data_IF_745747264297
#
_entry.id   IF_745747264297
#
_cell.length_a   1.000
_cell.length_b   1.000
_cell.length_c   1.000
_cell.angle_alpha   90.00
_cell.angle_beta   90.00
_cell.angle_gamma   90.00
#
_symmetry.space_group_name_H-M   'P 1'
#
loop_
_entity.id
_entity.type
_entity.pdbx_description
1 polymer ?
#
# COMPACT_ATOMS: atom_id res chain seq x y z
N UNK A 1 -3.97 -30.00 54.67
CA UNK A 1 -4.06 -30.10 53.12
C UNK A 1 -4.53 -29.00 52.66
N UNK A 2 -3.62 -28.68 51.41
CA UNK A 2 -3.96 -27.34 49.99
C UNK A 2 -2.93 -26.87 49.87
N UNK A 3 -2.17 -27.71 48.69
CA UNK A 3 -1.17 -27.25 47.88
C UNK A 3 -1.74 -26.35 46.97
N UNK A 4 -1.42 -25.67 46.39
CA UNK A 4 -1.31 -24.55 45.41
C UNK A 4 -0.30 -25.07 44.57
N UNK A 5 -1.06 -25.06 43.40
CA UNK A 5 -0.22 -25.70 41.86
C UNK A 5 0.36 -24.16 41.22
N UNK A 6 1.40 -24.03 41.36
CA UNK A 6 1.94 -22.66 41.28
C UNK A 6 1.75 -23.24 39.46
N UNK A 7 0.97 -23.01 38.20
CA UNK A 7 0.86 -23.13 37.01
C UNK A 7 1.73 -22.24 36.70
N UNK A 8 3.00 -22.48 36.12
CA UNK A 8 3.74 -21.92 35.27
C UNK A 8 3.19 -21.53 33.96
N UNK A 9 2.02 -20.36 33.70
CA UNK A 9 2.33 -20.00 32.79
C UNK A 9 3.32 -19.65 31.58
N UNK A 10 3.89 -20.85 30.76
CA UNK A 10 4.32 -20.69 29.64
C UNK A 10 3.73 -19.89 28.64
N UNK A 11 4.53 -18.61 29.24
CA UNK A 11 4.18 -17.23 27.39
C UNK A 11 4.77 -18.24 26.80
N UNK A 12 4.11 -18.59 25.31
CA UNK A 12 4.68 -18.49 24.13
C UNK A 12 5.27 -17.38 23.83
N UNK A 13 6.82 -17.88 23.49
CA UNK A 13 7.49 -17.04 22.96
C UNK A 13 6.85 -16.23 21.65
N UNK A 14 6.26 -14.82 21.78
CA UNK A 14 5.52 -14.36 20.83
C UNK A 14 6.69 -13.48 19.94
N UNK A 15 7.80 -14.26 19.46
CA UNK A 15 8.85 -13.72 18.45
C UNK A 15 8.29 -13.36 17.18
N UNK A 16 6.99 -13.70 16.73
CA UNK A 16 6.37 -13.13 15.38
C UNK A 16 6.23 -11.96 15.46
N UNK A 17 7.00 -10.84 15.03
CA UNK A 17 7.38 -9.83 15.84
C UNK A 17 5.86 -8.44 15.32
N UNK A 18 5.70 -7.71 16.30
CA UNK A 18 4.52 -6.88 16.57
C UNK A 18 4.58 -6.37 15.12
N UNK A 19 5.11 -5.99 14.29
CA UNK A 19 5.54 -5.62 12.83
C UNK A 19 5.02 -6.54 12.01
N UNK A 20 4.90 -7.95 12.05
CA UNK A 20 4.69 -8.87 10.69
C UNK A 20 3.05 -8.51 10.69
N UNK A 21 2.11 -8.63 11.20
CA UNK A 21 0.54 -8.18 10.70
C UNK A 21 0.41 -6.84 10.04
N UNK A 22 0.51 -5.78 10.57
CA UNK A 22 1.10 -4.58 9.88
C UNK A 22 1.57 -4.04 8.27
N UNK A 23 2.95 -5.07 8.49
CA UNK A 23 3.43 -4.92 7.14
C UNK A 23 2.79 -6.04 6.37
N UNK A 24 2.26 -7.14 6.29
CA UNK A 24 1.20 -7.81 5.89
C UNK A 24 0.24 -7.16 4.86
N UNK A 25 -0.54 -6.81 5.99
CA UNK A 25 -1.75 -5.77 5.71
C UNK A 25 -1.26 -4.77 5.05
N UNK A 26 -0.29 -3.79 4.88
CA UNK A 26 0.37 -2.97 4.04
C UNK A 26 0.72 -3.12 2.64
N UNK A 27 1.21 -4.79 2.79
CA UNK A 27 1.67 -5.49 1.36
C UNK A 27 -0.03 -5.75 0.38
N UNK A 28 -0.74 -6.29 0.96
CA UNK A 28 -1.74 -6.14 0.50
C UNK A 28 -2.41 -4.94 -0.06
N UNK A 29 -2.82 -3.95 1.04
CA UNK A 29 -3.57 -2.70 0.89
C UNK A 29 -3.10 -2.27 -1.20
N UNK A 30 -1.70 -2.51 -0.76
CA UNK A 30 -0.89 -1.70 -2.10
C UNK A 30 -0.99 -2.47 -2.81
N UNK A 31 -0.72 -4.09 -2.79
CA UNK A 31 -1.37 -4.84 -3.97
C UNK A 31 -2.79 -4.81 -4.70
N UNK A 32 -3.58 -4.25 -3.84
CA UNK A 32 -4.45 -4.08 -4.10
C UNK A 32 -5.19 -3.14 -4.67
N UNK A 33 -4.89 -2.05 -4.21
CA UNK A 33 -4.71 -0.83 -5.09
C UNK A 33 -3.99 -0.85 -6.18
N UNK A 34 -2.89 -1.29 -6.67
CA UNK A 34 -1.87 -1.26 -7.98
C UNK A 34 -3.16 -1.90 -8.82
N UNK A 35 -4.18 -2.99 -8.92
CA UNK A 35 -4.84 -3.41 -9.46
C UNK A 35 -5.67 -2.39 -10.14
N UNK A 36 -6.34 -1.36 -8.84
CA UNK A 36 -7.08 -0.31 -9.04
C UNK A 36 -6.89 0.62 -10.50
N UNK A 37 -5.45 0.70 -9.86
CA UNK A 37 -4.74 2.01 -10.30
C UNK A 37 -4.15 1.48 -11.89
N UNK A 38 -3.72 0.86 -12.38
CA UNK A 38 -3.63 -0.44 -13.80
C UNK A 38 -4.62 0.04 -14.49
N UNK A 39 -5.87 0.15 -14.10
CA UNK A 39 -7.45 -0.03 -14.83
C UNK A 39 -7.38 1.44 -14.91
N UNK A 40 -7.33 2.09 -13.81
CA UNK A 40 -7.66 3.70 -14.07
C UNK A 40 -6.65 4.33 -14.99
N UNK A 41 -5.06 3.92 -15.19
CA UNK A 41 -4.40 4.32 -15.82
C UNK A 41 -4.66 4.18 -17.63
N UNK A 42 -5.12 2.93 -17.94
CA UNK A 42 -5.20 2.56 -19.32
C UNK A 42 -6.50 2.79 -19.67
N UNK A 43 -7.62 3.35 -18.93
CA UNK A 43 -8.76 4.13 -19.35
C UNK A 43 -8.70 5.48 -19.32
N UNK A 44 -7.70 6.15 -18.84
CA UNK A 44 -6.89 7.47 -18.60
C UNK A 44 -5.94 7.44 -19.95
N UNK A 45 -5.36 6.57 -20.50
CA UNK A 45 -4.37 6.75 -21.71
C UNK A 45 -3.21 7.28 -21.09
N UNK A 46 -3.07 6.76 -19.59
CA UNK A 46 -1.10 7.37 -18.82
C UNK A 46 -0.12 5.89 -18.86
N UNK A 47 -0.76 5.40 -19.92
CA UNK A 47 0.40 3.95 -19.92
C UNK A 47 1.74 4.31 -19.76
N UNK A 48 2.06 5.38 -20.05
CA UNK A 48 3.79 5.96 -19.29
C UNK A 48 3.74 6.20 -17.67
N UNK A 49 2.44 5.83 -17.13
CA UNK A 49 2.58 5.32 -15.45
C UNK A 49 2.97 3.65 -15.25
N UNK A 50 3.08 2.94 -16.32
CA UNK A 50 3.37 1.34 -15.65
C UNK A 50 4.84 1.25 -15.00
N UNK A 51 6.16 2.17 -15.15
CA UNK A 51 7.02 2.19 -14.76
C UNK A 51 7.08 1.95 -13.23
N UNK A 52 5.79 3.42 -12.81
CA UNK A 52 5.66 3.69 -11.13
C UNK A 52 4.66 2.49 -10.46
N UNK A 53 4.13 1.69 -11.71
CA UNK A 53 3.17 0.49 -10.72
C UNK A 53 4.28 -0.59 -10.45
N UNK A 54 4.99 -0.68 -11.56
CA UNK A 54 5.59 -1.64 -11.62
C UNK A 54 7.13 -2.03 -10.43
N UNK A 55 7.25 -0.31 -9.73
CA UNK A 55 8.04 0.03 -8.82
C UNK A 55 7.89 -0.46 -7.60
N UNK A 56 5.94 0.01 -7.78
CA UNK A 56 5.20 -0.74 -6.55
C UNK A 56 4.87 -1.89 -6.61
N UNK A 57 4.75 -2.94 -7.60
CA UNK A 57 4.77 -4.39 -7.79
C UNK A 57 6.11 -5.12 -7.13
N UNK A 58 7.41 -4.72 -7.11
CA UNK A 58 8.79 -4.96 -6.50
C UNK A 58 8.63 -4.59 -5.28
N UNK A 59 7.81 -4.02 -4.58
CA UNK A 59 7.61 -3.48 -2.86
C UNK A 59 7.43 -5.17 -2.19
N UNK A 60 7.89 -6.22 -2.69
CA UNK A 60 7.69 -7.08 -1.88
C UNK A 60 7.98 -7.24 -0.02
N UNK A 61 7.37 -6.52 1.02
CA UNK A 61 7.19 -6.60 2.35
C UNK A 61 8.07 -8.02 2.94
N UNK A 62 8.67 -8.63 2.89
CA UNK A 62 8.79 -9.70 3.01
C UNK A 62 8.49 -10.06 4.92
N UNK A 63 8.24 -11.21 5.36
CA UNK A 63 7.84 -11.68 6.81
C UNK A 63 9.37 -11.18 7.65
N UNK A 64 10.86 -12.07 6.90
CA UNK A 64 11.48 -12.20 7.37
C UNK A 64 13.03 -10.92 6.89
N UNK A 65 11.96 -9.26 6.51
CA UNK A 65 13.14 -8.36 6.20
C UNK A 65 13.40 -8.22 7.55
N UNK A 66 14.59 -7.38 7.23
CA UNK A 66 15.29 -6.74 8.80
C UNK A 66 14.33 -5.56 8.74
N UNK A 67 14.78 -4.73 9.43
CA UNK A 67 14.02 -3.36 9.89
C UNK A 67 14.87 -2.18 8.54
N UNK A 68 16.01 -2.81 8.58
CA UNK A 68 16.77 -1.25 7.69
C UNK A 68 15.82 -1.88 6.13
N UNK A 69 15.69 -3.08 6.04
CA UNK A 69 15.53 -3.52 4.56
C UNK A 69 14.17 -3.04 4.38
N UNK A 70 12.71 -3.17 5.56
CA UNK A 70 11.84 -2.93 5.85
C UNK A 70 11.68 -1.18 5.43
N UNK A 71 12.29 -0.48 5.93
CA UNK A 71 12.89 0.92 6.22
C UNK A 71 12.96 1.65 4.87
N UNK A 72 14.22 0.61 3.87
CA UNK A 72 14.35 1.26 2.33
C UNK A 72 13.35 1.04 1.35
N UNK A 73 12.65 -0.48 2.08
CA UNK A 73 11.72 -0.42 1.16
C UNK A 73 10.56 0.13 1.25
N UNK A 74 10.28 0.48 2.10
CA UNK A 74 9.32 1.82 2.53
C UNK A 74 9.53 3.33 1.56
N UNK A 75 10.74 3.98 1.99
CA UNK A 75 11.55 5.02 1.45
C UNK A 75 11.51 4.92 -0.04
N UNK A 76 11.71 3.84 -0.77
CA UNK A 76 11.78 3.91 -2.00
C UNK A 76 10.08 3.52 -2.97
N UNK A 77 9.33 3.09 -2.04
CA UNK A 77 8.22 3.54 -2.19
C UNK A 77 7.29 4.46 -2.18
N UNK A 78 7.91 5.77 -1.79
CA UNK A 78 7.28 6.85 -1.78
C UNK A 78 7.71 7.61 -2.46
N UNK A 79 8.26 7.85 -3.61
CA UNK A 79 8.28 8.61 -4.67
C UNK A 79 7.58 8.24 -6.01
N UNK A 80 7.46 6.40 -6.24
CA UNK A 80 6.20 5.89 -7.25
C UNK A 80 5.32 6.57 -6.83
N UNK A 81 4.81 6.21 -5.29
CA UNK A 81 3.44 6.86 -4.77
C UNK A 81 3.08 7.75 -5.13
N UNK A 82 3.81 9.07 -4.81
CA UNK A 82 3.82 10.72 -5.08
C UNK A 82 3.90 10.86 -6.40
N UNK A 83 4.42 9.92 -7.13
CA UNK A 83 4.13 10.31 -8.82
C UNK A 83 2.96 9.86 -9.27
N UNK A 84 2.31 8.85 -8.72
CA UNK A 84 1.04 7.97 -9.22
C UNK A 84 0.24 9.03 -8.78
N UNK A 85 -0.25 9.43 -6.81
CA UNK A 85 -1.29 10.45 -7.01
C UNK A 85 -0.66 11.99 -7.33
N UNK A 86 0.21 12.25 -8.56
CA UNK A 86 -0.09 13.23 -9.28
C UNK A 86 -0.55 13.42 -10.16
N UNK A 87 -0.45 12.38 -11.17
CA UNK A 87 -0.84 11.79 -11.96
C UNK A 87 -2.51 11.30 -11.93
N UNK A 88 -2.55 10.88 -11.16
CA UNK A 88 -3.99 10.36 -10.67
C UNK A 88 -4.69 12.16 -10.70
N UNK A 89 -4.51 12.78 -10.29
CA UNK A 89 -4.93 14.22 -9.81
C UNK A 89 -5.08 14.73 -10.79
N UNK A 90 -4.46 14.49 -12.34
CA UNK A 90 -4.55 15.10 -13.61
C UNK A 90 -5.45 14.64 -14.65
N UNK A 91 -6.23 13.71 -14.26
CA UNK A 91 -7.24 12.98 -14.38
C UNK A 91 -8.00 13.95 -14.83
N UNK A 92 -8.79 14.48 -16.37
CA UNK A 92 -9.43 15.18 -16.46
C UNK A 92 -10.84 14.83 -15.65
N UNK A 93 -11.56 15.13 -15.41
CA UNK A 93 -13.38 14.52 -14.75
C UNK A 93 -14.06 14.59 -15.97
N UNK A 94 -14.31 15.77 -16.80
CA UNK A 94 -15.39 15.58 -18.29
C UNK A 94 -14.16 15.87 -18.79
N UNK A 95 -13.27 15.03 -19.39
CA UNK A 95 -12.73 14.75 -20.17
C UNK A 95 -12.49 13.48 -21.58
N UNK A 96 -12.47 13.34 -22.79
CA UNK A 96 -11.95 12.37 -23.69
C UNK A 96 -11.26 11.17 -22.78
N UNK A 97 -11.88 10.19 -22.35
CA UNK A 97 -11.58 9.14 -21.78
C UNK A 97 -10.67 8.21 -23.15
N UNK A 98 -9.67 7.52 -22.60
CA UNK A 98 -9.37 6.43 -23.78
C UNK A 98 -9.99 5.18 -24.41
N UNK A 99 -10.94 4.82 -22.81
CA UNK A 99 -11.58 3.54 -23.00
C UNK A 99 -13.62 4.17 -22.43
N UNK A 100 -14.27 3.11 -22.16
CA UNK A 100 -15.70 3.38 -21.58
C UNK A 100 -15.49 3.47 -20.48
N UNK A 101 -15.54 4.72 -20.18
CA UNK A 101 -16.21 5.36 -18.17
C UNK A 101 -17.02 4.19 -17.46
N UNK A 102 -16.78 3.79 -16.91
CA UNK A 102 -17.78 3.88 -15.56
C UNK A 102 -18.88 4.60 -15.29
N UNK A 103 -19.97 4.48 -15.29
CA UNK A 103 -21.23 5.52 -14.70
C UNK A 103 -20.87 6.02 -13.84
N UNK A 104 -20.40 5.75 -12.62
CA UNK A 104 -19.78 6.58 -11.76
C UNK A 104 -18.03 6.83 -11.48
N UNK A 105 -17.30 6.98 -12.80
CA UNK A 105 -16.32 7.75 -12.53
C UNK A 105 -15.62 8.38 -12.27
N UNK A 106 -16.13 9.79 -11.51
CA UNK A 106 -15.66 10.46 -10.86
C UNK A 106 -15.42 9.96 -9.03
N UNK A 107 -16.64 9.05 -8.77
CA UNK A 107 -16.51 8.60 -7.42
C UNK A 107 -15.13 7.27 -7.40
N UNK A 108 -15.36 6.67 -8.58
CA UNK A 108 -14.28 5.58 -9.00
C UNK A 108 -12.76 6.54 -8.82
N UNK A 109 -12.68 7.68 -9.65
CA UNK A 109 -11.45 8.21 -9.73
C UNK A 109 -11.49 9.12 -8.23
N UNK A 110 -12.07 9.37 -7.76
CA UNK A 110 -11.29 10.01 -6.14
C UNK A 110 -11.18 9.02 -4.93
N UNK A 111 -11.70 7.29 -5.26
CA UNK A 111 -11.27 6.79 -3.81
C UNK A 111 -9.89 6.21 -4.54
N UNK A 112 -8.96 6.02 -5.50
CA UNK A 112 -7.53 5.97 -5.51
C UNK A 112 -6.95 6.77 -4.67
N UNK A 113 -7.36 8.37 -5.19
CA UNK A 113 -6.61 9.29 -4.96
C UNK A 113 -6.55 9.41 -3.32
N UNK A 114 -7.70 9.27 -2.95
CA UNK A 114 -7.76 9.21 -1.43
C UNK A 114 -7.06 8.48 -0.66
N UNK A 115 -7.27 6.81 -1.57
CA UNK A 115 -5.68 5.60 -0.61
C UNK A 115 -4.96 5.78 -0.94
N UNK A 116 -4.40 6.52 -2.16
CA UNK A 116 -3.16 6.84 -2.44
C UNK A 116 -2.59 8.04 -0.93
N UNK A 117 -3.17 8.82 -0.84
CA UNK A 117 -3.18 10.16 0.56
C UNK A 117 -3.21 9.09 1.53
N UNK A 118 -3.77 7.80 1.50
CA UNK A 118 -3.51 7.10 3.10
C UNK A 118 -2.31 6.50 2.98
N UNK A 119 -1.98 5.75 2.06
CA UNK A 119 -0.80 4.82 2.14
C UNK A 119 0.48 5.80 2.53
N UNK A 120 0.46 6.90 1.52
CA UNK A 120 1.40 7.91 1.78
C UNK A 120 1.71 8.45 3.09
N UNK A 121 0.70 9.19 3.78
CA UNK A 121 0.43 8.91 5.28
C UNK A 121 0.93 8.22 6.08
N UNK A 122 0.42 6.75 5.94
CA UNK A 122 0.89 5.78 6.79
C UNK A 122 2.47 5.45 6.51
N UNK A 123 3.15 5.87 5.25
CA UNK A 123 4.59 5.38 4.96
C UNK A 123 5.56 6.36 5.64
N UNK A 124 4.93 7.57 5.35
CA UNK A 124 5.68 9.09 6.44
C UNK A 124 5.80 8.91 7.74
N UNK A 125 4.71 8.48 8.22
CA UNK A 125 4.04 8.01 9.86
C UNK A 125 5.40 7.21 9.99
N UNK A 126 5.50 6.11 9.23
CA UNK A 126 5.87 5.06 10.00
C UNK A 126 7.71 5.21 9.74
N UNK A 127 8.32 5.79 8.73
CA UNK A 127 9.37 6.41 8.54
C UNK A 127 9.73 7.33 9.01
N UNK A 128 9.45 7.88 10.10
CA UNK A 128 9.24 9.05 10.98
C UNK A 128 9.51 8.73 12.62
N UNK A 129 9.00 7.37 12.75
CA UNK A 129 9.31 6.53 14.06
C UNK A 129 10.47 5.79 14.41
#
# INVERSE_FOLDING_TARGET
MNSIVFTQFVTPVQGASCLDIPLHRLGADIDAEIGSLEYLLDISGLEDAIDDIGALSELHLAADASREDIDRLLESAVAPLERLLARVRTIPLDGPLAGPAPSDFDAWLRWPGARLEDILATLRHALAT
#
